data_IF_011821913361
#
_entry.id   IF_011821913361
#
_cell.length_a   1.000
_cell.length_b   1.000
_cell.length_c   1.000
_cell.angle_alpha   90.00
_cell.angle_beta   90.00
_cell.angle_gamma   90.00
#
_symmetry.space_group_name_H-M   'P 1'
#
loop_
_entity.id
_entity.type
_entity.pdbx_description
1 polymer ?
#
# COMPACT_ATOMS: atom_id res chain seq x y z
N UNK A 1 12.43 59.69 -22.92
CA UNK A 1 11.66 59.75 -23.79
C UNK A 1 10.63 58.28 -23.02
N UNK A 2 9.32 57.82 -23.55
CA UNK A 2 8.98 56.68 -22.94
C UNK A 2 7.70 56.90 -24.24
N UNK A 3 7.58 55.62 -24.70
CA UNK A 3 6.66 55.00 -25.67
C UNK A 3 6.45 53.95 -26.22
N UNK A 4 6.04 52.93 -27.01
CA UNK A 4 4.70 52.63 -27.27
C UNK A 4 4.30 51.16 -27.87
N UNK A 5 2.89 50.22 -27.55
CA UNK A 5 1.87 50.66 -27.55
C UNK A 5 1.45 49.41 -27.27
N UNK A 6 0.47 49.13 -26.15
CA UNK A 6 -0.27 47.97 -25.97
C UNK A 6 -1.57 47.84 -26.75
N UNK A 7 -1.89 46.90 -27.46
CA UNK A 7 -3.30 46.48 -28.44
C UNK A 7 -3.29 44.91 -28.18
N UNK A 8 -4.29 44.77 -27.36
CA UNK A 8 -6.10 44.26 -27.53
C UNK A 8 -6.25 43.68 -28.86
N UNK A 9 -6.65 42.20 -28.55
CA UNK A 9 -7.23 41.08 -29.40
C UNK A 9 -9.11 40.96 -29.17
N UNK A 10 -9.54 41.68 -30.10
CA UNK A 10 -11.07 41.52 -29.72
C UNK A 10 -11.65 40.31 -29.80
N UNK A 11 -12.49 39.53 -29.25
CA UNK A 11 -13.21 38.36 -29.20
C UNK A 11 -14.97 38.97 -30.08
N UNK A 12 -14.77 38.16 -30.88
CA UNK A 12 -15.91 38.67 -31.86
C UNK A 12 -17.31 38.00 -31.56
N UNK A 13 -18.52 38.71 -31.19
CA UNK A 13 -19.37 38.15 -31.18
C UNK A 13 -20.75 37.26 -32.24
N UNK A 14 -21.07 36.40 -32.12
CA UNK A 14 -22.10 35.91 -32.67
C UNK A 14 -23.78 36.34 -32.46
N UNK A 15 -24.51 36.56 -33.73
CA UNK A 15 -25.25 37.46 -33.37
C UNK A 15 -26.71 36.47 -33.18
N UNK A 16 -27.41 37.03 -32.41
CA UNK A 16 -28.91 35.94 -32.36
C UNK A 16 -30.04 36.35 -33.43
N UNK A 17 -30.79 35.21 -33.94
CA UNK A 17 -31.46 35.28 -34.95
C UNK A 17 -32.78 34.47 -34.32
N UNK A 18 -34.20 35.03 -33.97
CA UNK A 18 -35.11 34.02 -33.72
C UNK A 18 -35.83 33.90 -34.98
N UNK A 19 -36.88 32.99 -34.87
CA UNK A 19 -38.12 32.88 -36.23
C UNK A 19 -39.52 32.53 -35.25
N UNK A 20 -40.05 32.97 -35.70
CA UNK A 20 -41.86 33.74 -35.40
C UNK A 20 -42.68 32.55 -34.54
N UNK A 21 -43.38 33.16 -33.97
CA UNK A 21 -44.79 33.07 -33.37
C UNK A 21 -45.65 32.42 -34.29
N UNK A 22 -46.35 31.04 -33.97
CA UNK A 22 -47.98 30.77 -34.56
C UNK A 22 -48.62 30.22 -33.59
N UNK A 23 -49.64 30.42 -33.69
CA UNK A 23 -50.90 30.06 -32.44
C UNK A 23 -51.62 29.22 -32.47
N UNK A 24 -51.91 28.08 -31.55
CA UNK A 24 -53.71 27.96 -31.05
C UNK A 24 -54.26 26.75 -32.40
N UNK A 25 -54.28 25.73 -31.83
CA UNK A 25 -55.80 24.76 -31.71
C UNK A 25 -55.48 23.89 -30.24
N UNK A 26 -56.86 23.81 -29.81
CA UNK A 26 -56.82 23.07 -28.51
C UNK A 26 -58.02 21.76 -28.96
N UNK A 27 -57.81 20.78 -28.80
CA UNK A 27 -58.85 19.54 -28.72
C UNK A 27 -58.40 19.00 -27.04
N UNK A 28 -59.45 18.01 -26.61
CA UNK A 28 -59.28 17.53 -25.62
C UNK A 28 -59.71 16.43 -24.93
N UNK A 29 -58.91 15.72 -24.36
CA UNK A 29 -58.94 14.57 -23.25
C UNK A 29 -59.26 14.03 -24.41
N UNK A 30 -58.78 11.78 -23.26
CA UNK A 30 -58.52 11.89 -22.27
C UNK A 30 -57.36 10.76 -21.08
N UNK A 31 -56.92 10.81 -20.63
CA UNK A 31 -56.04 9.96 -19.59
C UNK A 31 -55.53 8.36 -20.32
N UNK A 32 -54.24 8.15 -19.91
CA UNK A 32 -53.83 6.99 -19.87
C UNK A 32 -52.85 7.35 -18.62
N UNK A 33 -52.90 5.93 -17.73
CA UNK A 33 -51.93 5.35 -16.59
C UNK A 33 -50.81 5.16 -17.02
N UNK A 34 -49.48 5.90 -16.75
CA UNK A 34 -48.38 5.10 -16.83
C UNK A 34 -47.26 5.82 -15.73
N UNK A 35 -46.73 5.24 -14.52
CA UNK A 35 -45.65 4.96 -14.44
C UNK A 35 -45.40 6.20 -14.33
N UNK A 36 -44.86 6.71 -12.58
CA UNK A 36 -44.04 7.56 -11.59
C UNK A 36 -42.72 6.90 -11.80
N UNK A 37 -41.78 7.10 -12.89
CA UNK A 37 -40.47 6.69 -13.41
C UNK A 37 -39.58 8.18 -12.11
N UNK A 38 -39.08 7.12 -10.69
CA UNK A 38 -38.20 8.00 -9.67
C UNK A 38 -36.80 8.14 -10.67
N UNK A 39 -36.78 9.43 -11.02
CA UNK A 39 -35.70 9.45 -11.21
C UNK A 39 -34.30 9.60 -10.63
N UNK A 40 -33.30 8.27 -11.19
CA UNK A 40 -32.21 7.23 -10.38
C UNK A 40 -31.34 8.07 -10.64
N UNK A 41 -31.07 8.85 -9.19
CA UNK A 41 -29.83 10.15 -9.26
C UNK A 41 -28.55 8.81 -9.56
N UNK A 42 -27.54 9.34 -10.11
CA UNK A 42 -26.37 8.52 -10.06
C UNK A 42 -26.18 7.68 -8.55
N UNK A 43 -25.72 6.33 -8.85
CA UNK A 43 -25.06 6.05 -7.41
C UNK A 43 -23.54 6.47 -7.30
N UNK A 44 -23.29 7.99 -6.67
CA UNK A 44 -21.66 8.13 -6.05
C UNK A 44 -21.11 6.82 -5.30
N UNK A 45 -20.23 6.41 -6.23
CA UNK A 45 -19.46 5.36 -6.08
C UNK A 45 -18.60 5.94 -4.70
N UNK A 46 -19.48 5.43 -3.19
CA UNK A 46 -19.22 4.97 -2.14
C UNK A 46 -18.07 3.56 -2.18
N UNK A 47 -16.97 3.75 -2.67
CA UNK A 47 -15.73 2.43 -2.77
C UNK A 47 -15.36 2.62 -2.04
N UNK A 48 -15.39 3.41 -0.58
CA UNK A 48 -14.86 3.88 1.03
C UNK A 48 -12.82 3.09 0.71
N UNK A 49 -12.62 4.01 1.15
CA UNK A 49 -10.99 3.77 1.20
C UNK A 49 -10.73 3.20 2.19
N UNK A 50 -11.18 1.97 2.59
CA UNK A 50 -11.27 1.19 3.25
C UNK A 50 -10.74 -0.46 2.65
N UNK A 51 -9.14 -1.47 2.49
CA UNK A 51 -9.01 -1.79 2.35
C UNK A 51 -7.35 -1.92 2.96
N UNK A 52 -6.40 -1.46 2.37
CA UNK A 52 -4.72 -1.00 2.64
C UNK A 52 -4.42 -0.56 3.49
N UNK A 53 -5.00 0.90 3.95
CA UNK A 53 -4.32 1.47 5.04
C UNK A 53 -5.30 0.91 6.41
N UNK A 54 -5.84 0.64 6.47
CA UNK A 54 -6.95 -0.24 7.27
C UNK A 54 -6.47 -1.49 7.79
N UNK A 55 -5.71 -2.52 6.77
CA UNK A 55 -5.32 -3.59 7.03
C UNK A 55 -3.68 -3.65 7.78
N UNK A 56 -2.83 -2.37 6.88
CA UNK A 56 -1.28 -1.74 7.69
C UNK A 56 -1.74 -1.59 8.95
N UNK A 57 -2.81 -0.87 9.27
CA UNK A 57 -2.58 -0.02 10.78
C UNK A 57 -3.04 -1.25 12.02
N UNK A 58 -4.14 -2.39 11.31
CA UNK A 58 -4.33 -3.68 11.98
C UNK A 58 -3.18 -4.35 12.13
N UNK A 59 -2.07 -4.10 11.55
CA UNK A 59 -1.41 -5.10 11.71
C UNK A 59 -0.02 -4.42 12.78
N UNK A 60 0.23 -3.42 12.34
CA UNK A 60 1.05 -2.24 13.21
C UNK A 60 0.31 -2.74 14.69
N UNK A 61 -0.76 -2.11 14.76
CA UNK A 61 -1.38 -2.76 15.85
C UNK A 61 -1.11 -4.09 16.65
N UNK A 62 -1.15 -4.80 16.18
CA UNK A 62 -0.79 -6.53 16.08
C UNK A 62 0.44 -6.86 17.14
N UNK A 63 1.66 -6.37 15.58
CA UNK A 63 2.75 -6.63 16.42
C UNK A 63 3.29 -5.74 17.51
N UNK A 64 2.62 -4.47 17.64
CA UNK A 64 2.74 -4.13 18.88
C UNK A 64 2.48 -4.59 19.77
N UNK A 65 1.84 -5.07 20.39
CA UNK A 65 1.02 -5.76 21.39
C UNK A 65 2.19 -6.62 21.93
N UNK A 66 3.07 -7.47 20.93
CA UNK A 66 4.42 -8.36 21.47
C UNK A 66 5.59 -7.98 22.04
N UNK A 67 5.73 -8.20 23.40
CA UNK A 67 6.83 -7.63 24.05
C UNK A 67 7.61 -8.04 23.54
N UNK A 68 8.89 -6.53 23.41
CA UNK A 68 10.66 -7.42 23.15
C UNK A 68 11.02 -8.65 24.44
N UNK A 69 12.12 -9.18 23.21
CA UNK A 69 12.68 -10.02 24.27
C UNK A 69 13.96 -9.63 24.66
N UNK A 70 14.16 -10.29 26.37
CA UNK A 70 15.75 -10.23 26.51
C UNK A 70 16.80 -10.98 26.16
N UNK A 71 17.99 -10.83 25.92
CA UNK A 71 18.91 -11.78 25.57
C UNK A 71 18.70 -12.88 26.19
N UNK A 72 18.44 -13.21 27.58
CA UNK A 72 18.02 -14.58 28.10
C UNK A 72 17.37 -15.36 27.64
N UNK A 73 16.36 -14.75 27.21
CA UNK A 73 15.20 -15.04 26.59
C UNK A 73 15.33 -15.60 24.91
N UNK A 74 16.02 -14.59 24.17
CA UNK A 74 16.62 -15.02 22.62
C UNK A 74 17.69 -16.61 22.71
N UNK A 75 18.04 -16.24 24.06
CA UNK A 75 19.11 -18.01 24.29
C UNK A 75 18.21 -19.05 24.38
N UNK A 76 17.03 -19.34 25.37
CA UNK A 76 15.98 -19.89 25.96
C UNK A 76 15.18 -20.89 24.32
N UNK A 77 14.55 -19.30 23.93
CA UNK A 77 13.79 -19.70 22.68
C UNK A 77 14.67 -20.21 21.76
N UNK A 78 16.51 -19.91 21.69
CA UNK A 78 16.92 -20.52 20.33
C UNK A 78 16.92 -21.85 20.56
N UNK A 79 17.17 -22.54 21.87
CA UNK A 79 17.49 -23.81 22.61
C UNK A 79 16.13 -24.39 22.16
N UNK A 80 14.67 -24.23 22.17
CA UNK A 80 13.71 -24.60 22.29
C UNK A 80 13.60 -24.86 20.70
N UNK A 81 13.40 -23.90 19.66
CA UNK A 81 13.46 -23.70 17.99
C UNK A 81 14.47 -25.18 17.55
N UNK A 82 16.03 -25.27 17.81
CA UNK A 82 17.13 -26.55 18.25
C UNK A 82 16.20 -27.83 18.54
N UNK A 83 14.90 -27.73 19.22
CA UNK A 83 14.74 -29.01 19.43
C UNK A 83 13.31 -29.02 19.06
N UNK A 84 13.14 -28.17 17.52
CA UNK A 84 12.10 -28.19 16.78
C UNK A 84 10.59 -27.74 17.42
N UNK A 85 10.64 -26.57 18.30
CA UNK A 85 9.10 -26.61 19.04
C UNK A 85 8.95 -25.26 18.15
N UNK A 86 7.91 -25.47 17.27
CA UNK A 86 7.32 -24.62 16.83
C UNK A 86 6.52 -23.18 17.42
N UNK A 87 6.18 -22.96 18.94
CA UNK A 87 5.67 -22.50 19.25
C UNK A 87 6.63 -21.23 19.75
N UNK A 88 7.88 -21.83 20.17
CA UNK A 88 8.99 -21.08 20.21
C UNK A 88 9.69 -19.88 19.33
N UNK A 89 9.36 -20.61 18.26
CA UNK A 89 9.84 -20.36 17.12
C UNK A 89 8.61 -19.09 16.53
N UNK A 90 7.53 -19.28 16.73
CA UNK A 90 6.57 -18.29 16.31
C UNK A 90 6.86 -17.06 17.80
N UNK A 91 6.92 -17.46 18.56
CA UNK A 91 7.47 -16.33 19.25
C UNK A 91 8.59 -15.43 18.98
N UNK A 92 9.60 -16.27 18.78
CA UNK A 92 10.95 -15.27 18.65
C UNK A 92 10.57 -14.74 17.27
N UNK A 93 9.90 -14.93 16.03
CA UNK A 93 9.64 -14.54 14.97
C UNK A 93 8.28 -13.16 15.64
N UNK A 94 7.83 -13.33 16.16
CA UNK A 94 6.30 -12.49 16.74
C UNK A 94 7.36 -11.13 17.39
N UNK A 95 8.01 -11.49 18.19
CA UNK A 95 8.06 -10.37 19.21
C UNK A 95 9.37 -9.45 18.30
N UNK A 96 10.09 -9.96 16.71
CA UNK A 96 10.79 -9.48 15.88
C UNK A 96 10.16 -8.68 14.79
N UNK A 97 8.97 -8.63 14.50
CA UNK A 97 8.12 -8.02 13.92
C UNK A 97 8.62 -6.80 13.17
N UNK A 98 8.46 -5.87 14.67
CA UNK A 98 9.11 -4.37 14.89
C UNK A 98 10.15 -4.09 13.94
N UNK A 99 11.07 -4.53 14.29
CA UNK A 99 12.41 -4.79 13.82
C UNK A 99 12.59 -4.86 11.89
N UNK A 100 11.85 -5.79 11.15
CA UNK A 100 11.27 -6.08 9.63
C UNK A 100 10.53 -4.52 9.83
N UNK A 101 10.01 -3.80 10.23
CA UNK A 101 9.26 -2.72 9.37
C UNK A 101 10.39 -1.54 9.79
N UNK A 102 10.76 -1.36 10.51
CA UNK A 102 12.07 -0.70 10.91
C UNK A 102 12.81 -0.55 9.67
N UNK A 103 13.19 -1.72 8.97
CA UNK A 103 14.30 -1.62 8.10
C UNK A 103 13.38 -1.37 6.85
N UNK A 104 12.33 -2.45 6.56
CA UNK A 104 11.25 -1.82 5.46
C UNK A 104 11.44 -0.34 5.17
N UNK A 105 11.05 0.47 5.93
CA UNK A 105 11.01 1.71 5.50
C UNK A 105 12.44 2.53 4.73
N UNK A 106 13.37 1.78 5.44
CA UNK A 106 14.73 1.97 4.84
C UNK A 106 14.63 1.78 3.24
N UNK A 107 14.07 1.16 2.91
CA UNK A 107 13.84 0.47 1.43
C UNK A 107 12.14 0.64 0.29
N UNK A 108 11.46 1.98 1.34
CA UNK A 108 10.75 2.60 0.57
C UNK A 108 10.94 3.54 -0.57
N UNK A 109 10.21 3.57 -1.74
CA UNK A 109 10.53 4.21 -2.89
C UNK A 109 10.89 3.67 -4.23
N UNK A 110 12.06 2.32 -3.37
CA UNK A 110 12.75 1.52 -4.29
C UNK A 110 11.77 0.22 -5.67
N UNK A 111 10.34 0.99 -5.71
CA UNK A 111 9.83 0.28 -7.05
C UNK A 111 8.62 -0.93 -6.16
N UNK A 112 8.95 -1.24 -5.17
CA UNK A 112 7.84 -2.33 -4.12
C UNK A 112 6.75 -1.40 -3.00
N UNK A 113 5.99 -1.78 -3.22
CA UNK A 113 4.98 -1.15 -2.05
C UNK A 113 5.87 -1.82 -0.15
N UNK A 114 5.38 -1.11 0.30
CA UNK A 114 5.97 -1.03 1.65
C UNK A 114 5.45 -2.71 2.50
N UNK A 115 4.25 -2.85 2.27
CA UNK A 115 3.55 -4.13 2.91
C UNK A 115 4.41 -5.36 2.11
N UNK A 116 4.70 -5.03 0.83
CA UNK A 116 5.41 -6.18 0.08
C UNK A 116 6.92 -6.29 0.75
N UNK A 117 7.65 -5.29 0.65
CA UNK A 117 8.78 -5.09 1.63
C UNK A 117 8.87 -5.82 3.28
N UNK A 118 7.77 -5.45 3.40
CA UNK A 118 7.30 -5.89 4.87
C UNK A 118 7.38 -7.68 5.10
N UNK A 119 6.41 -7.89 4.10
CA UNK A 119 6.10 -10.00 3.80
C UNK A 119 7.28 -10.17 2.99
N UNK A 120 8.40 -9.52 2.39
CA UNK A 120 9.57 -10.32 1.81
C UNK A 120 10.65 -9.98 3.09
N UNK A 121 10.85 -9.03 3.56
CA UNK A 121 11.11 -9.01 5.26
C UNK A 121 10.98 -10.02 6.43
N UNK A 122 10.13 -10.67 6.47
CA UNK A 122 9.56 -10.87 7.29
C UNK A 122 9.33 -12.96 6.58
N UNK A 123 9.79 -13.19 5.36
CA UNK A 123 10.31 -14.30 5.22
C UNK A 123 11.77 -14.62 5.40
N UNK A 124 12.23 -12.86 5.29
CA UNK A 124 13.67 -13.22 5.86
C UNK A 124 14.03 -13.24 7.70
N UNK A 125 13.44 -12.74 8.18
CA UNK A 125 13.46 -12.60 9.35
C UNK A 125 13.07 -14.02 10.15
N UNK A 126 12.23 -15.00 9.34
CA UNK A 126 11.91 -16.55 9.48
C UNK A 126 13.01 -17.42 9.44
N UNK A 127 13.77 -17.28 7.95
CA UNK A 127 15.31 -17.80 7.69
C UNK A 127 16.45 -17.50 9.12
N UNK A 128 16.48 -16.01 9.12
CA UNK A 128 17.73 -16.00 10.19
C UNK A 128 16.79 -16.46 11.56
N UNK A 129 15.81 -16.55 12.04
CA UNK A 129 15.32 -17.24 12.90
C UNK A 129 15.84 -18.76 13.35
N UNK A 130 15.36 -20.06 12.40
CA UNK A 130 15.62 -20.74 11.82
C UNK A 130 17.17 -21.07 12.11
N UNK A 131 18.25 -20.54 11.86
CA UNK A 131 19.79 -20.28 11.42
C UNK A 131 20.29 -19.92 12.80
N UNK A 132 19.51 -18.77 14.11
CA UNK A 132 20.25 -17.91 14.74
C UNK A 132 20.93 -19.02 15.98
N UNK A 133 22.41 -18.71 16.30
CA UNK A 133 22.88 -19.65 17.33
C UNK A 133 23.64 -18.53 18.48
N UNK A 134 22.60 -18.29 19.46
CA UNK A 134 23.61 -17.41 20.58
C UNK A 134 24.86 -17.14 20.92
N UNK A 135 25.19 -19.18 20.81
CA UNK A 135 27.00 -18.97 20.78
C UNK A 135 27.92 -18.20 20.31
N UNK A 136 27.41 -17.85 19.08
CA UNK A 136 28.16 -16.58 18.30
C UNK A 136 28.12 -15.60 18.98
N UNK A 137 27.85 -15.08 20.08
CA UNK A 137 27.82 -13.92 21.07
C UNK A 137 27.34 -12.38 20.02
N UNK A 138 26.19 -12.93 18.79
CA UNK A 138 25.37 -11.79 18.51
C UNK A 138 24.07 -12.21 18.96
N UNK A 139 23.11 -10.57 19.31
CA UNK A 139 21.68 -10.67 19.58
C UNK A 139 21.01 -11.05 18.33
N UNK A 140 19.89 -11.74 18.39
CA UNK A 140 19.41 -12.51 17.32
C UNK A 140 19.21 -10.46 16.49
N UNK A 141 18.64 -9.61 16.95
CA UNK A 141 18.27 -8.25 16.13
C UNK A 141 19.69 -8.12 15.04
N UNK A 142 20.60 -8.20 15.34
CA UNK A 142 21.90 -8.43 14.90
C UNK A 142 22.24 -8.89 13.89
N UNK A 143 21.93 -10.06 14.14
CA UNK A 143 21.80 -11.61 12.79
C UNK A 143 20.38 -11.45 11.77
N UNK A 144 19.29 -11.41 12.15
CA UNK A 144 17.98 -11.27 11.31
C UNK A 144 18.33 -10.02 10.71
N UNK A 145 18.49 -8.99 11.22
CA UNK A 145 18.69 -7.72 9.87
C UNK A 145 19.67 -8.09 8.98
N UNK A 146 20.81 -8.96 8.72
CA UNK A 146 21.09 -9.29 7.82
C UNK A 146 20.41 -9.70 6.26
N UNK A 147 19.62 -11.22 7.13
CA UNK A 147 18.55 -11.68 6.89
C UNK A 147 17.69 -11.10 5.75
N UNK A 148 16.91 -10.03 6.64
CA UNK A 148 16.07 -9.28 6.14
C UNK A 148 16.49 -8.61 5.45
N UNK A 149 17.17 -7.59 5.00
CA UNK A 149 17.62 -7.02 3.82
C UNK A 149 18.24 -7.75 3.02
N UNK A 150 18.94 -8.63 3.06
CA UNK A 150 18.71 -9.68 1.92
C UNK A 150 17.81 -10.36 0.89
N UNK A 151 16.49 -10.52 2.13
CA UNK A 151 15.18 -10.60 1.39
C UNK A 151 15.12 -9.37 0.53
N UNK A 152 14.83 -8.41 1.16
CA UNK A 152 14.46 -7.22 0.52
C UNK A 152 14.61 -7.05 -0.36
N UNK A 153 16.67 -6.87 -1.13
CA UNK A 153 17.01 -6.31 -1.89
C UNK A 153 16.99 -7.44 -3.00
N UNK A 154 16.27 -9.01 -2.74
CA UNK A 154 15.96 -9.62 -3.48
C UNK A 154 15.05 -9.60 -4.13
N UNK A 155 13.83 -9.38 -3.43
CA UNK A 155 12.59 -9.20 -3.78
C UNK A 155 12.73 -7.80 -4.52
N UNK A 156 13.31 -6.62 -4.48
CA UNK A 156 13.42 -5.66 -5.49
C UNK A 156 13.93 -5.81 -6.59
N UNK A 157 15.28 -6.65 -6.71
CA UNK A 157 16.03 -7.08 -7.85
C UNK A 157 14.97 -7.99 -8.60
N UNK A 158 14.25 -8.93 -8.01
CA UNK A 158 12.93 -9.63 -9.04
C UNK A 158 11.66 -9.48 -9.31
N UNK A 159 11.40 -8.17 -9.00
CA UNK A 159 9.90 -7.71 -8.70
C UNK A 159 9.66 -6.28 -8.64
N UNK A 160 10.89 -5.56 -8.73
CA UNK A 160 10.42 -3.88 -8.86
C UNK A 160 9.95 -3.40 -10.35
N UNK A 161 10.32 -4.64 -11.38
CA UNK A 161 10.34 -3.88 -12.69
C UNK A 161 9.50 -4.91 -13.58
N UNK A 162 8.51 -4.07 -14.20
CA UNK A 162 7.63 -4.67 -15.11
C UNK A 162 8.03 -6.09 -16.01
N UNK A 163 9.15 -6.04 -16.50
CA UNK A 163 10.11 -7.10 -16.80
C UNK A 163 11.19 -7.32 -15.45
N UNK A 164 11.18 -8.73 -15.69
CA UNK A 164 11.83 -9.52 -14.88
C UNK A 164 13.30 -9.78 -15.67
N UNK A 165 14.10 -8.76 -14.92
CA UNK A 165 15.77 -8.69 -15.06
C UNK A 165 16.76 -10.06 -14.46
N UNK A 166 17.51 -11.15 -14.68
CA UNK A 166 17.99 -11.46 -13.80
C UNK A 166 19.23 -10.29 -13.41
N UNK A 167 19.30 -11.20 -12.07
CA UNK A 167 20.10 -10.43 -10.58
C UNK A 167 21.44 -9.54 -11.43
N UNK A 168 22.19 -10.51 -11.86
CA UNK A 168 23.56 -10.45 -12.29
C UNK A 168 23.85 -8.72 -13.75
N UNK A 169 22.63 -8.53 -13.84
CA UNK A 169 22.57 -7.23 -14.81
C UNK A 169 21.91 -6.15 -14.37
N UNK A 170 21.32 -6.31 -12.70
CA UNK A 170 21.03 -5.09 -11.92
C UNK A 170 22.01 -4.43 -10.90
N UNK A 171 23.05 -5.31 -10.73
CA UNK A 171 23.81 -4.77 -10.11
C UNK A 171 24.70 -3.57 -10.24
#
# INVERSE_FOLDING_TARGET
MRNNSALSVRRGRKRIIKPARVKSLALTEPSDRSVAGKESAPLESGRGSYDGDTAFHLYLREIGRTPLLTPQQEIELAKRIKRGDKRARDQMIKANLRLVVKIARDYEGFGLPLLDLINEGNIGLMKGVERFDPKKGAKLSTYAAWWIKQAMKRALANQSKTIRLPVHIVD
#
